data_IF_814321261782
#
_entry.id   IF_814321261782
#
_cell.length_a   1.000
_cell.length_b   1.000
_cell.length_c   1.000
_cell.angle_alpha   90.00
_cell.angle_beta   90.00
_cell.angle_gamma   90.00
#
_symmetry.space_group_name_H-M   'P 1'
#
loop_
_entity.id
_entity.type
_entity.pdbx_description
1 polymer ?
#
# COMPACT_ATOMS: atom_id res chain seq x y z
N UNK A 1 21.79 -46.52 19.63
CA UNK A 1 20.04 -45.82 19.71
C UNK A 1 20.29 -44.64 19.55
N UNK A 2 19.36 -43.85 18.55
CA UNK A 2 19.53 -42.57 18.42
C UNK A 2 19.18 -42.02 19.85
N UNK A 3 19.28 -41.26 20.79
CA UNK A 3 18.41 -40.50 21.57
C UNK A 3 17.69 -39.61 21.40
N UNK A 4 16.02 -39.81 21.48
CA UNK A 4 14.97 -39.63 21.20
C UNK A 4 14.98 -38.00 22.04
N UNK A 5 15.22 -38.36 23.48
CA UNK A 5 15.05 -37.42 24.26
C UNK A 5 15.89 -36.32 24.04
N UNK A 6 17.11 -36.11 23.37
CA UNK A 6 18.00 -35.59 23.16
C UNK A 6 17.32 -34.81 22.15
N UNK A 7 17.16 -34.77 21.12
CA UNK A 7 16.43 -34.04 20.06
C UNK A 7 15.21 -33.66 20.32
N UNK A 8 14.26 -34.35 20.98
CA UNK A 8 13.21 -33.87 21.69
C UNK A 8 13.46 -32.24 22.41
N UNK A 9 14.57 -32.27 23.56
CA UNK A 9 15.19 -31.37 24.22
C UNK A 9 15.97 -29.96 23.45
N UNK A 10 16.10 -30.36 22.33
CA UNK A 10 16.73 -29.49 21.22
C UNK A 10 15.95 -28.67 20.52
N UNK A 11 14.52 -29.39 20.53
CA UNK A 11 13.85 -28.91 19.43
C UNK A 11 12.77 -28.05 20.26
N UNK A 12 12.71 -28.29 21.67
CA UNK A 12 11.26 -28.00 22.50
C UNK A 12 11.04 -26.28 22.70
N UNK A 13 12.58 -25.55 22.93
CA UNK A 13 12.93 -24.41 23.36
C UNK A 13 12.49 -23.36 21.96
N UNK A 14 13.11 -23.96 20.46
CA UNK A 14 12.91 -23.31 19.29
C UNK A 14 11.24 -22.98 19.00
N UNK A 15 10.67 -23.93 19.12
CA UNK A 15 9.29 -24.71 19.23
C UNK A 15 8.40 -23.57 19.75
N UNK A 16 8.46 -23.65 21.11
CA UNK A 16 7.80 -23.23 21.91
C UNK A 16 7.84 -21.38 21.87
N UNK A 17 9.06 -20.74 21.63
CA UNK A 17 9.33 -19.75 21.04
C UNK A 17 8.95 -18.94 20.14
N UNK A 18 8.85 -20.08 18.99
CA UNK A 18 8.31 -19.47 17.92
C UNK A 18 6.47 -19.81 18.38
N UNK A 19 5.84 -20.46 19.04
CA UNK A 19 4.11 -20.57 19.04
C UNK A 19 4.09 -19.57 20.23
N UNK A 20 4.63 -19.24 21.16
CA UNK A 20 4.87 -18.03 21.95
C UNK A 20 4.99 -16.43 20.68
N UNK A 21 5.85 -16.53 19.73
CA UNK A 21 5.85 -15.81 19.20
C UNK A 21 4.57 -15.21 17.82
N UNK A 22 3.85 -16.57 17.91
CA UNK A 22 2.68 -16.39 17.04
C UNK A 22 1.41 -16.41 17.56
N UNK A 23 1.79 -16.33 19.05
CA UNK A 23 0.35 -16.07 19.99
C UNK A 23 0.52 -14.40 19.88
N UNK A 24 1.38 -14.21 20.73
CA UNK A 24 2.04 -12.78 20.89
C UNK A 24 1.47 -11.61 19.63
N UNK A 25 2.03 -12.11 17.95
CA UNK A 25 2.02 -11.63 16.99
C UNK A 25 0.15 -11.22 16.72
N UNK A 26 -0.53 -12.87 17.50
CA UNK A 26 -1.87 -12.53 16.89
C UNK A 26 -2.80 -12.23 17.43
N UNK A 27 -2.07 -11.58 19.02
CA UNK A 27 -3.12 -10.77 19.96
C UNK A 27 -2.87 -9.39 19.83
N UNK A 28 -1.54 -9.07 19.10
CA UNK A 28 -1.25 -7.79 19.14
C UNK A 28 -1.83 -7.11 16.99
N UNK A 29 -1.76 -8.13 16.53
CA UNK A 29 -3.06 -7.88 15.43
C UNK A 29 -4.32 -7.92 16.10
N UNK A 30 -4.60 -8.79 16.92
CA UNK A 30 -6.13 -8.35 16.80
C UNK A 30 -6.41 -7.00 17.78
N UNK A 31 -5.59 -6.84 18.79
CA UNK A 31 -5.40 -5.37 19.33
C UNK A 31 -5.59 -4.14 18.36
N UNK A 32 -4.76 -4.62 17.58
CA UNK A 32 -5.05 -3.33 16.31
C UNK A 32 -5.81 -3.06 15.51
N UNK A 33 -7.13 -4.42 15.65
CA UNK A 33 -7.73 -3.79 14.47
C UNK A 33 -8.86 -2.48 14.61
N UNK A 34 -9.37 -2.29 15.95
CA UNK A 34 -10.23 -1.33 15.87
C UNK A 34 -9.89 0.15 15.71
N UNK A 35 -8.44 0.13 15.76
CA UNK A 35 -7.56 1.15 15.52
C UNK A 35 -7.43 1.43 13.91
N UNK A 36 -7.09 0.37 13.39
CA UNK A 36 -6.84 0.19 11.89
C UNK A 36 -8.32 0.59 10.77
N UNK A 37 -9.48 -0.31 11.82
CA UNK A 37 -10.89 0.29 11.52
C UNK A 37 -11.18 1.80 11.73
N UNK A 38 -10.91 2.43 12.10
CA UNK A 38 -10.95 3.64 12.39
C UNK A 38 -10.29 4.76 11.60
N UNK A 39 -9.14 4.19 11.53
CA UNK A 39 -8.07 5.03 10.55
C UNK A 39 -8.75 4.77 8.95
N UNK A 40 -8.58 3.72 8.34
CA UNK A 40 -9.70 3.00 7.10
C UNK A 40 -10.74 3.91 6.93
N UNK A 41 -11.72 3.80 8.08
CA UNK A 41 -13.15 4.63 8.18
C UNK A 41 -12.43 6.25 7.61
N UNK A 42 -11.63 7.06 8.54
CA UNK A 42 -11.41 8.19 8.12
C UNK A 42 -10.45 8.77 6.88
N UNK A 43 -10.07 7.84 6.62
CA UNK A 43 -8.92 8.08 5.54
C UNK A 43 -9.73 8.03 4.28
N UNK A 44 -10.75 6.99 4.44
CA UNK A 44 -11.95 7.18 3.00
C UNK A 44 -12.75 8.29 3.31
N UNK A 45 -13.16 8.22 4.05
CA UNK A 45 -13.87 9.66 4.17
C UNK A 45 -13.19 11.14 3.61
N UNK A 46 -11.54 11.14 4.29
CA UNK A 46 -11.22 12.32 4.01
C UNK A 46 -11.06 12.29 2.06
N UNK A 47 -10.62 11.01 1.70
CA UNK A 47 -10.25 10.84 0.64
C UNK A 47 -11.41 11.15 -0.22
N UNK A 48 -12.87 10.65 -0.08
CA UNK A 48 -13.60 10.85 -0.45
C UNK A 48 -14.44 12.33 -1.08
N UNK A 49 -14.11 13.07 0.28
CA UNK A 49 -14.11 14.56 0.29
C UNK A 49 -13.10 15.39 -0.43
N UNK A 50 -12.14 14.82 -0.76
CA UNK A 50 -10.91 15.44 -1.35
C UNK A 50 -10.93 14.99 -3.14
N UNK A 51 -11.40 13.55 -3.34
CA UNK A 51 -12.21 13.30 -5.01
C UNK A 51 -13.15 14.07 -5.02
N UNK A 52 -14.45 14.16 -4.00
CA UNK A 52 -15.39 15.11 -4.24
C UNK A 52 -15.19 16.28 -4.58
N UNK A 53 -14.48 17.33 -4.16
CA UNK A 53 -14.22 18.51 -3.90
C UNK A 53 -12.93 18.98 -4.65
N UNK A 54 -12.12 18.03 -5.58
CA UNK A 54 -10.97 18.18 -6.15
C UNK A 54 -10.65 19.06 -7.14
N UNK A 55 -12.00 19.37 -7.90
CA UNK A 55 -11.84 20.90 -8.71
C UNK A 55 -11.44 21.92 -8.28
N UNK A 56 -12.49 22.25 -6.96
CA UNK A 56 -12.23 22.90 -6.41
C UNK A 56 -10.81 23.83 -5.59
N UNK A 57 -10.53 22.34 -5.05
CA UNK A 57 -9.10 22.27 -4.49
C UNK A 57 -7.78 22.61 -5.46
N UNK A 58 -8.04 21.97 -6.24
CA UNK A 58 -7.03 22.32 -7.37
C UNK A 58 -7.19 24.07 -8.27
N UNK A 59 -8.46 24.82 -7.92
CA UNK A 59 -8.51 26.33 -8.26
C UNK A 59 -8.12 26.58 -7.43
N UNK A 60 -8.08 26.14 -6.32
CA UNK A 60 -8.00 27.05 -4.62
C UNK A 60 -6.68 27.19 -5.04
N UNK A 61 -5.96 25.65 -4.84
CA UNK A 61 -4.28 25.74 -5.22
C UNK A 61 -4.00 27.03 -6.05
N UNK A 62 -4.41 26.59 -7.32
CA UNK A 62 -3.83 27.36 -8.40
C UNK A 62 -3.57 29.25 -8.27
N UNK A 63 -4.91 29.33 -7.41
CA UNK A 63 -5.03 31.17 -7.25
C UNK A 63 -4.38 31.55 -6.11
N UNK A 64 -3.85 30.33 -5.06
CA UNK A 64 -3.07 30.63 -3.50
C UNK A 64 -1.50 30.76 -4.20
N UNK A 65 -1.35 29.64 -4.99
CA UNK A 65 0.38 29.50 -5.55
C UNK A 65 0.67 30.84 -6.60
N UNK A 66 1.63 31.54 -6.29
CA UNK A 66 1.94 32.71 -6.86
C UNK A 66 3.38 31.73 -8.27
N UNK A 67 2.60 31.07 -9.12
CA UNK A 67 3.26 30.84 -9.95
C UNK A 67 2.98 30.89 -11.37
N UNK A 68 3.83 31.41 -12.41
CA UNK A 68 3.24 31.79 -13.24
C UNK A 68 2.53 30.93 -14.30
N UNK A 69 1.53 31.45 -15.10
CA UNK A 69 0.68 30.21 -15.59
C UNK A 69 1.05 28.90 -16.43
N UNK A 70 2.53 29.62 -16.88
CA UNK A 70 3.15 28.50 -17.79
C UNK A 70 3.33 27.16 -17.01
N UNK A 71 3.76 27.71 -15.71
CA UNK A 71 4.74 26.44 -14.77
C UNK A 71 3.70 26.30 -13.73
N UNK A 72 2.36 26.52 -13.90
CA UNK A 72 1.54 25.59 -13.35
C UNK A 72 0.50 24.83 -14.75
N UNK A 73 0.89 24.82 -15.92
CA UNK A 73 -0.05 24.23 -17.35
C UNK A 73 1.13 23.16 -17.11
N UNK A 74 2.33 23.64 -16.87
CA UNK A 74 3.69 22.18 -16.92
C UNK A 74 3.31 21.27 -15.72
N UNK A 75 3.12 21.95 -14.62
CA UNK A 75 3.07 20.42 -13.36
C UNK A 75 1.95 20.15 -13.60
N UNK A 76 0.34 20.44 -13.87
CA UNK A 76 -0.33 19.87 -14.42
C UNK A 76 -0.08 18.57 -15.66
N UNK A 77 0.52 18.88 -16.20
CA UNK A 77 1.06 17.90 -18.14
C UNK A 77 1.60 16.81 -17.00
N UNK A 78 2.46 17.04 -16.42
CA UNK A 78 3.14 15.99 -15.64
C UNK A 78 3.00 15.43 -14.79
N UNK A 79 1.89 15.82 -13.47
CA UNK A 79 0.79 15.12 -12.76
C UNK A 79 -0.13 14.24 -13.87
N UNK A 80 -0.38 14.66 -14.84
CA UNK A 80 -1.39 13.68 -15.34
C UNK A 80 -0.87 12.47 -15.97
N UNK A 81 0.63 12.63 -16.71
CA UNK A 81 1.65 11.72 -16.98
C UNK A 81 2.13 10.84 -16.01
N UNK A 82 2.39 11.45 -15.19
CA UNK A 82 2.73 10.21 -13.55
C UNK A 82 1.30 9.61 -13.47
N UNK A 83 0.48 9.93 -13.35
CA UNK A 83 -0.55 9.39 -12.84
C UNK A 83 -1.12 8.34 -14.02
N UNK A 84 -1.39 8.67 -14.88
CA UNK A 84 -1.27 7.18 -16.08
C UNK A 84 -0.11 6.80 -16.16
N UNK A 85 1.06 7.35 -15.94
CA UNK A 85 2.21 6.00 -15.96
C UNK A 85 2.34 5.05 -14.77
N UNK A 86 1.61 5.93 -13.61
CA UNK A 86 1.45 4.98 -12.49
C UNK A 86 0.58 3.54 -12.72
N UNK A 87 -0.75 4.45 -13.12
CA UNK A 87 -2.02 3.36 -13.81
C UNK A 87 -1.24 2.67 -14.53
N UNK A 88 -1.04 2.54 -15.79
CA UNK A 88 -0.10 1.46 -16.61
C UNK A 88 0.63 0.85 -15.93
N UNK A 89 1.64 1.50 -15.10
CA UNK A 89 2.51 0.40 -14.26
C UNK A 89 1.99 -0.58 -13.20
N UNK A 90 0.76 -0.13 -12.69
CA UNK A 90 -0.03 -1.10 -12.33
C UNK A 90 -0.21 -2.51 -12.74
N UNK A 91 -1.25 -1.55 -13.60
CA UNK A 91 -2.06 -2.65 -14.93
C UNK A 91 -1.02 -3.82 -15.21
N UNK A 92 0.30 -3.21 -15.65
CA UNK A 92 1.32 -4.15 -15.85
C UNK A 92 1.75 -4.79 -15.25
N UNK A 93 2.08 -4.47 -14.06
CA UNK A 93 2.67 -5.52 -12.92
C UNK A 93 1.63 -6.44 -12.15
N UNK A 94 0.22 -5.93 -11.97
CA UNK A 94 -0.65 -6.95 -11.61
C UNK A 94 -0.92 -7.81 -12.76
N UNK A 95 -0.34 -7.98 -14.13
CA UNK A 95 -0.40 -8.82 -15.22
C UNK A 95 0.64 -9.65 -15.43
N UNK A 96 1.83 -9.19 -14.66
CA UNK A 96 3.18 -10.45 -14.79
C UNK A 96 2.97 -11.38 -13.78
N UNK A 97 2.39 -10.68 -12.24
CA UNK A 97 2.40 -10.88 -11.20
C UNK A 97 0.69 -12.26 -11.26
N UNK A 98 -0.03 -12.28 -11.97
CA UNK A 98 -0.87 -12.81 -12.24
C UNK A 98 -0.63 -14.28 -12.88
N UNK A 99 0.18 -13.83 -14.27
CA UNK A 99 0.38 -15.03 -14.92
C UNK A 99 1.80 -15.35 -14.46
N UNK A 100 2.69 -15.20 -13.67
CA UNK A 100 3.56 -15.98 -12.73
C UNK A 100 3.20 -16.85 -11.38
N UNK A 101 1.77 -16.08 -10.73
CA UNK A 101 0.86 -17.22 -9.73
C UNK A 101 0.51 -18.10 -10.58
N UNK A 102 -0.63 -17.54 -11.20
CA UNK A 102 -1.49 -19.11 -12.27
C UNK A 102 -0.90 -19.70 -12.62
N UNK A 103 0.39 -19.71 -13.40
CA UNK A 103 1.76 -20.47 -13.88
C UNK A 103 1.97 -21.49 -12.83
N UNK A 104 2.36 -21.31 -11.47
CA UNK A 104 2.51 -22.00 -10.27
C UNK A 104 1.64 -22.85 -9.97
N UNK A 105 0.15 -21.94 -9.81
CA UNK A 105 -1.33 -22.68 -9.59
C UNK A 105 -1.35 -24.12 -10.30
N UNK A 106 -1.09 -24.08 -11.69
CA UNK A 106 -1.11 -24.86 -12.78
C UNK A 106 -0.27 -26.04 -13.08
N UNK A 107 0.84 -25.53 -11.89
CA UNK A 107 2.36 -26.81 -11.91
C UNK A 107 1.87 -27.64 -10.34
N UNK A 108 1.24 -26.99 -9.94
CA UNK A 108 0.43 -27.50 -8.81
C UNK A 108 -0.54 -28.42 -8.66
N UNK A 109 -1.22 -28.23 -9.87
CA UNK A 109 -2.56 -29.11 -10.54
C UNK A 109 -4.21 -28.24 -9.32
N UNK A 110 -3.97 -27.37 -9.19
CA UNK A 110 -5.01 -26.82 -8.10
C UNK A 110 -6.30 -26.61 -9.11
N UNK A 111 -7.47 -27.23 -8.49
CA UNK A 111 -8.59 -26.90 -9.27
C UNK A 111 -9.24 -25.45 -9.26
N UNK A 112 -9.57 -25.53 -10.81
CA UNK A 112 -9.75 -23.97 -11.29
C UNK A 112 -8.43 -22.93 -11.36
N UNK A 113 -7.18 -23.01 -11.58
CA UNK A 113 -6.35 -22.49 -11.31
C UNK A 113 -6.88 -21.02 -12.54
N UNK A 114 -7.63 -21.11 -13.72
CA UNK A 114 -8.17 -19.90 -14.39
C UNK A 114 -8.60 -18.88 -13.66
N UNK A 115 -10.01 -18.95 -12.57
CA UNK A 115 -10.52 -18.59 -11.93
C UNK A 115 -9.50 -17.87 -10.35
N UNK A 116 -8.97 -18.46 -10.18
CA UNK A 116 -7.41 -18.00 -9.32
C UNK A 116 -6.32 -16.92 -9.57
N UNK A 117 -5.94 -17.20 -11.18
CA UNK A 117 -5.32 -16.81 -11.84
C UNK A 117 -5.86 -15.16 -12.04
N UNK A 118 -7.17 -14.85 -12.42
CA UNK A 118 -8.24 -14.03 -12.62
C UNK A 118 -8.59 -12.76 -11.04
N UNK A 119 -9.19 -13.93 -9.93
CA UNK A 119 -8.62 -13.47 -8.94
C UNK A 119 -6.96 -12.58 -8.49
N UNK A 120 -6.34 -13.42 -8.38
CA UNK A 120 -4.75 -12.78 -8.44
C UNK A 120 -4.69 -11.23 -9.18
N UNK A 121 -5.23 -11.53 -10.64
CA UNK A 121 -4.83 -10.51 -11.65
C UNK A 121 -6.11 -8.94 -10.36
N UNK A 122 -7.19 -9.76 -10.40
CA UNK A 122 -8.04 -8.49 -10.15
C UNK A 122 -7.71 -7.78 -8.38
N UNK A 123 -7.07 -8.67 -7.33
CA UNK A 123 -6.33 -8.05 -6.10
C UNK A 123 -5.00 -7.45 -6.16
N UNK A 124 -3.97 -7.75 -7.31
CA UNK A 124 -3.18 -7.29 -7.09
C UNK A 124 -3.28 -6.06 -8.14
N UNK A 125 -4.15 -5.42 -8.64
CA UNK A 125 -4.74 -4.04 -9.61
C UNK A 125 -4.73 -3.12 -7.34
N UNK A 126 -5.39 -3.73 -6.41
CA UNK A 126 -5.35 -2.99 -5.29
C UNK A 126 -3.92 -3.74 -4.34
N UNK A 127 -2.86 -2.56 -4.50
CA UNK A 127 -1.32 -2.35 -3.93
C UNK A 127 -1.42 -2.91 -2.25
N UNK A 128 -2.41 -2.44 -2.00
CA UNK A 128 -2.85 -3.23 -0.38
C UNK A 128 -2.69 -4.65 0.01
N UNK A 129 -2.88 -5.53 -1.09
CA UNK A 129 -3.58 -6.49 -1.18
C UNK A 129 -2.84 -7.47 -2.10
N UNK A 130 -2.42 -7.35 -3.20
CA UNK A 130 -1.73 -8.14 -4.19
C UNK A 130 -1.91 -9.35 -4.21
N UNK A 131 -0.72 -10.05 -4.56
CA UNK A 131 -0.70 -11.73 -5.10
C UNK A 131 -0.91 -12.13 -3.30
N UNK A 132 -0.48 -11.76 -2.40
CA UNK A 132 -0.90 -12.17 -0.96
C UNK A 132 -2.13 -12.50 -0.79
N UNK A 133 -3.40 -11.67 -1.15
CA UNK A 133 -4.10 -12.56 -1.33
C UNK A 133 -4.60 -13.75 -1.88
N UNK A 134 -4.24 -14.39 -2.63
CA UNK A 134 -3.97 -15.30 -3.57
C UNK A 134 -3.21 -16.69 -2.88
N UNK A 135 -2.07 -15.65 -2.27
CA UNK A 135 -1.16 -17.44 -2.49
C UNK A 135 -1.32 -17.94 -0.84
N UNK A 136 -1.07 -17.44 -0.01
CA UNK A 136 -1.35 -17.53 1.49
C UNK A 136 -2.80 -18.34 1.81
N UNK A 137 -4.13 -17.95 1.13
CA UNK A 137 -5.42 -18.97 1.04
C UNK A 137 -4.64 -19.95 0.61
N UNK A 138 -4.50 -19.64 -0.51
CA UNK A 138 -4.17 -21.32 -1.37
C UNK A 138 -2.96 -22.11 -0.55
N UNK A 139 -2.25 -21.93 -0.25
CA UNK A 139 -1.12 -22.04 0.42
C UNK A 139 -1.72 -23.42 1.68
N UNK A 140 -2.45 -22.74 2.71
CA UNK A 140 -2.98 -22.79 3.81
C UNK A 140 -3.66 -24.14 3.60
N UNK A 141 -4.74 -23.65 2.42
CA UNK A 141 -5.54 -24.96 1.86
C UNK A 141 -5.20 -26.37 1.09
N UNK A 142 -3.79 -26.02 0.77
CA UNK A 142 -3.09 -27.33 0.33
C UNK A 142 -2.57 -27.84 1.43
N UNK A 143 -1.91 -27.30 2.35
CA UNK A 143 -1.87 -28.22 3.55
C UNK A 143 -2.90 -28.72 4.51
N UNK A 144 -4.26 -28.19 4.51
CA UNK A 144 -5.16 -28.56 5.14
C UNK A 144 -5.52 -29.76 3.99
N UNK A 145 -5.26 -30.22 2.99
CA UNK A 145 -6.03 -31.38 2.24
C UNK A 145 -4.44 -32.22 2.20
N UNK A 146 -3.43 -32.15 2.88
CA UNK A 146 -2.37 -33.05 3.22
C UNK A 146 -1.45 -33.14 1.48
N UNK A 147 -1.37 -32.03 1.41
CA UNK A 147 -0.13 -31.88 0.14
C UNK A 147 0.76 -30.94 -0.24
N UNK A 148 1.58 -31.12 1.43
CA UNK A 148 2.69 -29.89 1.89
C UNK A 148 3.76 -29.88 0.64
N UNK A 149 4.09 -31.14 -0.34
CA UNK A 149 4.87 -30.61 -1.53
C UNK A 149 4.30 -29.08 -2.56
N UNK A 150 3.57 -29.53 -3.20
CA UNK A 150 2.37 -28.44 -3.21
C UNK A 150 2.64 -26.96 -2.34
N UNK A 151 2.17 -26.95 -1.08
CA UNK A 151 1.89 -25.83 -0.55
C UNK A 151 3.38 -25.16 -0.83
N UNK A 152 4.55 -25.60 -0.15
CA UNK A 152 5.82 -25.36 -0.02
C UNK A 152 5.89 -24.48 -1.62
N UNK A 153 5.73 -24.78 -2.96
CA UNK A 153 6.15 -25.01 -3.99
C UNK A 153 4.97 -23.41 -4.38
N UNK A 154 4.06 -22.95 -3.99
CA UNK A 154 3.32 -22.09 -3.57
C UNK A 154 3.65 -21.26 -2.90
N UNK A 155 3.72 -21.54 -1.62
CA UNK A 155 4.89 -20.24 -0.86
C UNK A 155 6.16 -19.47 -1.42
N UNK A 156 6.77 -20.36 -1.79
CA UNK A 156 7.95 -19.84 -2.62
C UNK A 156 7.55 -19.05 -3.85
N UNK A 157 6.48 -19.43 -4.70
CA UNK A 157 6.75 -18.83 -5.76
C UNK A 157 5.86 -17.29 -5.48
N UNK A 158 4.97 -17.62 -4.61
CA UNK A 158 4.19 -16.23 -3.85
C UNK A 158 5.36 -15.09 -3.10
N UNK A 159 6.16 -15.82 -2.61
CA UNK A 159 7.01 -14.98 -1.84
C UNK A 159 7.76 -14.52 -3.05
N UNK A 160 8.40 -14.82 -4.03
CA UNK A 160 9.11 -14.08 -5.04
C UNK A 160 8.35 -12.90 -5.84
N UNK A 161 7.22 -13.63 -6.15
CA UNK A 161 6.11 -12.64 -6.57
C UNK A 161 5.50 -11.30 -5.87
N UNK A 162 5.31 -11.71 -4.95
CA UNK A 162 5.12 -10.28 -3.70
C UNK A 162 6.35 -9.13 -3.72
N UNK A 163 7.68 -10.07 -3.54
CA UNK A 163 8.76 -9.07 -3.25
C UNK A 163 9.42 -8.49 -5.17
N UNK A 164 9.01 -8.63 -5.96
CA UNK A 164 9.00 -8.66 -7.28
C UNK A 164 8.28 -7.61 -7.44
N UNK A 165 7.02 -7.09 -6.79
CA UNK A 165 6.44 -6.13 -6.40
C UNK A 165 6.58 -5.09 -5.92
N UNK A 166 7.77 -5.07 -5.19
CA UNK A 166 8.36 -3.80 -4.52
C UNK A 166 9.98 -3.24 -5.00
N UNK A 167 10.36 -4.48 -5.98
CA UNK A 167 11.52 -4.36 -6.82
C UNK A 167 11.03 -3.87 -8.50
N UNK A 168 9.71 -3.84 -8.82
CA UNK A 168 9.38 -3.47 -9.91
C UNK A 168 8.94 -1.92 -10.00
N UNK A 169 8.49 -1.53 -8.41
CA UNK A 169 8.03 -0.02 -8.77
C UNK A 169 8.93 0.79 -9.13
N UNK A 170 10.18 0.75 -8.20
CA UNK A 170 11.46 1.66 -8.69
C UNK A 170 12.29 1.21 -9.71
N UNK A 171 12.02 -0.03 -10.72
CA UNK A 171 12.77 -0.41 -11.78
C UNK A 171 11.99 0.03 -12.69
N UNK A 172 10.54 0.50 -12.78
CA UNK A 172 10.19 0.88 -13.68
C UNK A 172 9.75 2.15 -13.64
N UNK A 173 9.83 2.96 -12.79
CA UNK A 173 10.14 4.21 -11.79
C UNK A 173 11.07 4.57 -12.32
N UNK A 174 12.31 4.03 -13.04
CA UNK A 174 13.57 4.99 -13.10
C UNK A 174 13.76 6.16 -14.35
N UNK A 175 13.05 6.68 -13.83
CA UNK A 175 13.11 8.30 -14.35
C UNK A 175 11.69 8.68 -13.64
N UNK A 176 12.40 9.49 -12.65
CA UNK A 176 12.04 11.26 -12.19
C UNK A 176 12.72 11.66 -10.54
N UNK A 177 13.68 12.26 -10.64
CA UNK A 177 13.60 13.11 -9.49
C UNK A 177 13.98 12.48 -8.18
N UNK A 178 15.06 12.57 -7.57
CA UNK A 178 15.71 12.88 -6.43
C UNK A 178 14.77 13.19 -5.66
N UNK A 179 13.62 12.81 -4.96
CA UNK A 179 13.23 13.27 -3.74
C UNK A 179 13.80 12.42 -3.09
N UNK A 180 14.95 12.56 -1.96
CA UNK A 180 15.54 12.05 -1.10
C UNK A 180 14.64 11.00 -0.10
N UNK A 181 15.31 10.16 -0.15
CA UNK A 181 13.98 8.83 0.59
C UNK A 181 14.30 9.66 2.09
N UNK A 182 15.12 10.02 2.38
CA UNK A 182 15.43 10.82 3.95
C UNK A 182 14.22 11.98 4.09
N UNK A 183 13.45 12.74 2.60
CA UNK A 183 12.50 13.90 3.16
C UNK A 183 10.94 13.01 3.10
N UNK A 184 11.06 11.51 2.20
CA UNK A 184 9.56 11.12 2.09
C UNK A 184 9.71 10.60 3.92
N UNK A 185 10.74 9.65 4.20
CA UNK A 185 10.94 9.14 5.70
C UNK A 185 10.31 10.26 6.60
N UNK A 186 11.08 11.03 6.68
CA UNK A 186 10.78 12.17 8.08
C UNK A 186 9.09 12.56 7.55
N UNK A 187 8.83 13.18 6.19
CA UNK A 187 7.13 13.39 6.12
C UNK A 187 6.31 11.97 6.52
N UNK A 188 6.21 10.51 6.44
CA UNK A 188 5.79 9.89 7.09
C UNK A 188 5.59 9.92 8.37
N UNK A 189 7.04 9.38 8.93
CA UNK A 189 6.95 9.67 10.32
C UNK A 189 6.47 10.77 11.02
N UNK A 190 7.62 12.19 10.43
CA UNK A 190 6.90 13.02 10.89
C UNK A 190 5.79 13.31 10.96
N UNK A 191 5.20 12.88 10.06
CA UNK A 191 3.85 13.19 9.49
C UNK A 191 2.75 12.73 11.18
N UNK A 192 3.29 11.49 10.87
CA UNK A 192 1.88 10.40 11.88
C UNK A 192 2.37 11.00 13.44
N UNK A 193 3.62 11.09 13.41
CA UNK A 193 4.19 11.54 14.81
C UNK A 193 3.61 13.14 15.37
N UNK A 194 3.72 14.45 14.03
CA UNK A 194 2.78 15.02 14.55
C UNK A 194 1.40 14.89 14.26
N UNK A 195 0.67 14.50 13.61
CA UNK A 195 -1.03 14.66 13.62
C UNK A 195 -1.49 13.87 14.36
N UNK A 196 -0.96 12.27 14.51
CA UNK A 196 -1.46 11.27 14.78
C UNK A 196 -3.81 11.38 14.58
N UNK A 197 -4.24 10.74 15.64
CA UNK A 197 -5.48 11.00 15.53
C UNK A 197 -6.35 12.06 15.89
N UNK A 198 -5.33 13.29 16.57
CA UNK A 198 -5.52 14.70 16.96
C UNK A 198 -5.64 15.38 15.30
N UNK A 199 -4.95 14.94 14.12
CA UNK A 199 -5.14 15.88 13.18
C UNK A 199 -6.52 15.77 12.51
N UNK A 200 -6.83 14.56 12.74
CA UNK A 200 -8.15 14.53 12.45
C UNK A 200 -9.40 15.72 12.41
N UNK A 201 -9.13 15.82 14.03
CA UNK A 201 -9.86 17.75 14.62
C UNK A 201 -9.45 18.52 14.07
N UNK A 202 -7.86 19.12 13.97
CA UNK A 202 -7.33 19.89 14.06
C UNK A 202 -7.11 20.63 12.69
N UNK A 203 -7.41 19.24 11.43
CA UNK A 203 -7.05 19.40 9.98
C UNK A 203 -7.99 20.19 9.19
N UNK A 204 -9.40 20.13 9.26
CA UNK A 204 -10.52 20.58 8.74
C UNK A 204 -10.31 22.27 9.28
N UNK A 205 -10.09 22.30 10.59
CA UNK A 205 -10.10 23.88 11.06
C UNK A 205 -8.69 24.54 10.50
N UNK A 206 -7.31 24.29 10.86
CA UNK A 206 -6.94 24.27 9.81
C UNK A 206 -6.73 24.80 8.42
N UNK A 207 -7.49 23.90 7.45
CA UNK A 207 -7.70 23.97 6.20
C UNK A 207 -8.45 25.20 6.39
N UNK A 208 -9.82 25.45 7.11
CA UNK A 208 -10.50 26.62 6.98
C UNK A 208 -10.15 27.74 7.42
N UNK A 209 -9.06 28.06 8.20
CA UNK A 209 -8.32 28.85 8.73
C UNK A 209 -7.37 29.33 7.39
N UNK A 210 -6.48 28.63 7.27
CA UNK A 210 -5.74 28.69 5.97
C UNK A 210 -6.71 28.81 4.76
N UNK A 211 -7.59 28.96 4.26
CA UNK A 211 -8.26 28.79 3.11
C UNK A 211 -9.23 30.60 3.28
N UNK A 212 -9.57 31.23 4.45
CA UNK A 212 -9.85 32.04 4.68
C UNK A 212 -8.90 33.11 5.05
N UNK A 213 -7.53 32.86 5.30
CA UNK A 213 -6.32 34.00 5.22
C UNK A 213 -6.36 34.13 3.80
N UNK A 214 -6.21 33.30 2.72
CA UNK A 214 -5.26 33.31 1.36
C UNK A 214 -6.75 33.57 0.66
N UNK A 215 -8.07 33.26 0.94
CA UNK A 215 -9.36 34.28 0.51
C UNK A 215 -8.99 36.08 0.70
N UNK A 216 -8.17 36.30 1.59
CA UNK A 216 -7.91 37.67 2.18
C UNK A 216 -7.03 38.19 1.21
N UNK A 217 -6.40 37.28 1.45
CA UNK A 217 -4.92 38.09 -0.10
C UNK A 217 -5.26 37.74 -1.29
N UNK A 218 -5.82 37.03 -1.64
CA UNK A 218 -6.77 37.25 -3.00
C UNK A 218 -7.38 38.68 -3.58
N UNK A 219 -8.14 38.84 -2.43
CA UNK A 219 -8.85 39.96 -2.09
C UNK A 219 -8.38 41.48 -2.32
N UNK A 220 -7.12 41.36 -1.82
CA UNK A 220 -6.23 42.73 -1.42
C UNK A 220 -5.08 42.78 -3.36
N UNK A 221 -6.16 43.36 -4.26
CA UNK A 221 -5.08 43.87 -5.67
C UNK A 221 -4.46 44.93 -4.69
N UNK A 222 -2.90 44.54 -5.16
CA UNK A 222 -2.10 46.14 -4.22
C UNK A 222 -2.48 46.74 -4.89
N UNK A 223 -2.97 47.97 -3.86
CA UNK A 223 -3.03 49.60 -4.36
C UNK A 223 -1.78 49.75 -3.59
N UNK A 224 -0.93 50.18 -4.89
CA UNK A 224 -0.16 50.55 -5.18
C UNK A 224 -0.35 52.18 -5.47
N UNK A 225 -0.49 53.14 -4.89
CA UNK A 225 -0.30 54.59 -4.32
C UNK A 225 0.21 55.05 -3.45
#
# INVERSE_FOLDING_TARGET
MVDLDLLYATYQEPIATGLEGLATGSMTALSGLPGVFLGLTVTTFVLFALLRDGEQFVTWLQTVVPVSESVQQELMAEFDDLMWASVVGNVAVAGIQAVLLGGGLILVGMPGPVFLTLATFALCLLPLVGAFGVWVPVSVYLLGIGRPTPALIILIIGSVVSASDTYLRPAIINRSGALNVAVITVGIFGGIVVFGVVGLFIGPVILGGTKVMFDQFAREPCVFS
#
